data_IF_587069556524
#
_entry.id   IF_587069556524
#
_cell.length_a   1.000
_cell.length_b   1.000
_cell.length_c   1.000
_cell.angle_alpha   90.00
_cell.angle_beta   90.00
_cell.angle_gamma   90.00
#
_symmetry.space_group_name_H-M   'P 1'
#
loop_
_entity.id
_entity.type
_entity.pdbx_description
1 polymer ?
#
# COMPACT_ATOMS: atom_id res chain seq x y z
N UNK A 1 13.63 -20.29 33.26
CA UNK A 1 14.02 -20.92 31.76
C UNK A 1 12.88 -19.88 31.09
N UNK A 2 13.86 -18.50 30.30
CA UNK A 2 12.54 -17.80 29.07
C UNK A 2 12.35 -18.27 28.32
N UNK A 3 11.35 -18.69 27.81
CA UNK A 3 10.82 -19.16 26.71
C UNK A 3 10.85 -18.44 25.43
N UNK A 4 11.96 -18.54 24.55
CA UNK A 4 12.33 -17.78 23.64
C UNK A 4 11.21 -17.87 22.13
N UNK A 5 10.10 -16.91 22.37
CA UNK A 5 8.83 -17.37 20.94
C UNK A 5 9.78 -17.19 20.08
N UNK A 6 9.62 -18.23 19.17
CA UNK A 6 10.20 -18.06 18.08
C UNK A 6 8.88 -17.93 16.64
N UNK A 7 8.73 -16.73 17.18
CA UNK A 7 8.03 -15.73 16.08
C UNK A 7 8.75 -15.75 14.59
N UNK A 8 7.86 -16.52 13.61
CA UNK A 8 9.02 -16.19 12.28
C UNK A 8 8.41 -14.76 11.81
N UNK A 9 9.45 -13.53 11.99
CA UNK A 9 9.48 -12.55 11.23
C UNK A 9 9.71 -13.08 9.78
N UNK A 10 8.42 -12.87 9.66
CA UNK A 10 8.32 -13.49 7.73
C UNK A 10 8.07 -11.55 7.03
N UNK A 11 9.22 -11.22 6.37
CA UNK A 11 9.07 -10.08 5.73
C UNK A 11 8.11 -10.71 4.35
N UNK A 12 7.52 -9.51 4.08
CA UNK A 12 6.19 -9.63 3.03
C UNK A 12 6.83 -8.63 1.99
N UNK A 13 7.15 -8.96 0.67
CA UNK A 13 7.64 -7.87 -0.32
C UNK A 13 5.95 -7.42 -1.06
N UNK A 14 5.54 -6.03 -1.04
CA UNK A 14 4.33 -5.75 -1.67
C UNK A 14 4.90 -4.65 -2.70
N UNK A 15 3.52 -4.63 -3.45
CA UNK A 15 3.84 -3.76 -4.16
C UNK A 15 2.36 -3.15 -4.61
N UNK A 16 2.21 -1.31 -4.86
CA UNK A 16 0.91 -1.09 -5.10
C UNK A 16 0.82 -0.81 -6.54
N UNK A 17 -0.92 -1.08 -6.79
CA UNK A 17 -0.87 -0.87 -8.39
C UNK A 17 -2.47 0.76 -7.98
N UNK A 18 -2.53 1.19 -8.85
CA UNK A 18 -3.12 2.90 -8.46
C UNK A 18 -3.48 2.67 -10.18
N UNK A 19 -4.85 3.29 -10.37
CA UNK A 19 -4.83 3.54 -12.41
C UNK A 19 -6.52 4.59 -11.71
N UNK A 20 -6.63 5.65 -12.95
CA UNK A 20 -7.17 6.32 -13.20
C UNK A 20 -8.79 5.53 -13.16
N UNK A 21 -9.82 5.83 -12.32
CA UNK A 21 -11.50 5.29 -12.84
C UNK A 21 -11.92 6.03 -14.23
N UNK A 22 -12.54 5.39 -15.07
CA UNK A 22 -12.98 5.81 -16.33
C UNK A 22 -14.05 7.01 -15.86
N UNK A 23 -14.30 7.00 -14.80
CA UNK A 23 -15.95 7.43 -13.65
C UNK A 23 -15.24 9.27 -12.94
N UNK A 24 -13.77 9.26 -12.99
CA UNK A 24 -13.33 10.01 -12.07
C UNK A 24 -13.63 11.48 -13.00
N UNK A 25 -14.97 11.81 -13.73
CA UNK A 25 -15.27 13.02 -14.14
C UNK A 25 -16.16 13.15 -13.21
N UNK A 26 -16.46 12.69 -11.89
CA UNK A 26 -17.01 13.32 -10.75
C UNK A 26 -17.05 13.77 -10.26
N UNK A 27 -16.79 15.36 -10.25
CA UNK A 27 -16.59 16.33 -8.90
C UNK A 27 -16.96 15.96 -7.75
N UNK A 28 -16.01 15.42 -7.08
CA UNK A 28 -16.26 15.57 -5.28
C UNK A 28 -15.03 14.81 -4.68
N UNK A 29 -14.63 14.01 -5.04
CA UNK A 29 -13.66 12.94 -4.28
C UNK A 29 -12.59 13.00 -5.34
N UNK A 30 -11.52 13.66 -5.90
CA UNK A 30 -11.11 13.02 -7.03
C UNK A 30 -10.15 11.41 -6.19
N UNK A 31 -10.37 10.25 -6.82
CA UNK A 31 -9.26 10.01 -6.59
C UNK A 31 -8.09 9.71 -7.62
N UNK A 32 -7.72 11.00 -7.16
CA UNK A 32 -6.34 11.56 -8.02
C UNK A 32 -5.76 10.38 -7.86
N UNK A 33 -4.72 9.88 -8.50
CA UNK A 33 -3.19 8.92 -8.77
C UNK A 33 -3.10 9.44 -7.63
N UNK A 34 -2.00 10.69 -7.65
CA UNK A 34 -1.55 10.60 -6.19
C UNK A 34 -2.23 10.17 -4.78
N UNK A 35 -4.01 10.95 -4.64
CA UNK A 35 -4.58 10.50 -3.24
C UNK A 35 -4.23 9.25 -3.05
N UNK A 36 -4.77 8.42 -4.25
CA UNK A 36 -4.46 6.73 -4.01
C UNK A 36 -2.73 6.32 -3.69
N UNK A 37 -2.06 6.75 -4.12
CA UNK A 37 -0.52 6.19 -3.96
C UNK A 37 -0.37 6.84 -2.01
N UNK A 38 -0.85 8.02 -1.79
CA UNK A 38 -0.64 8.37 -0.71
C UNK A 38 -1.54 7.28 0.54
N UNK A 39 -2.54 7.17 0.25
CA UNK A 39 -3.36 6.64 1.14
C UNK A 39 -2.96 5.02 1.22
N UNK A 40 -2.52 4.49 0.00
CA UNK A 40 -1.77 2.91 -0.05
C UNK A 40 -0.43 3.11 0.71
N UNK A 41 0.25 3.96 0.26
CA UNK A 41 1.74 4.19 1.02
C UNK A 41 1.36 4.32 2.69
N UNK A 42 0.31 4.88 3.04
CA UNK A 42 0.40 5.38 4.52
C UNK A 42 0.00 3.91 5.25
N UNK A 43 -0.79 3.44 3.83
CA UNK A 43 -1.76 1.53 4.78
C UNK A 43 -0.38 0.73 4.83
N UNK A 44 0.59 0.73 3.94
CA UNK A 44 1.83 -0.17 3.96
C UNK A 44 2.59 -0.02 5.08
N UNK A 45 2.67 1.19 5.48
CA UNK A 45 3.58 1.72 6.59
C UNK A 45 3.57 1.16 7.91
N UNK A 46 2.06 0.84 8.21
CA UNK A 46 1.76 1.17 9.20
C UNK A 46 1.61 -0.91 9.41
N UNK A 47 2.37 -1.38 8.25
CA UNK A 47 2.07 -3.44 8.63
C UNK A 47 3.41 -3.54 9.41
N UNK A 48 3.24 -4.17 10.03
CA UNK A 48 4.54 -4.84 10.66
C UNK A 48 5.12 -6.16 9.67
N UNK A 49 5.91 -5.60 9.18
CA UNK A 49 7.16 -6.78 8.00
C UNK A 49 6.46 -6.68 6.71
N UNK A 50 5.87 -5.80 6.84
CA UNK A 50 6.07 -5.42 5.32
C UNK A 50 7.41 -4.81 4.65
N UNK A 51 7.23 -4.89 3.05
CA UNK A 51 8.25 -4.31 2.63
C UNK A 51 7.90 -3.60 1.37
N UNK A 52 7.47 -2.38 1.23
CA UNK A 52 6.81 -1.94 -0.17
C UNK A 52 8.24 -1.75 -1.61
N UNK A 53 7.92 -2.71 -2.09
CA UNK A 53 9.18 -3.17 -3.59
C UNK A 53 8.49 -2.18 -4.67
N UNK A 54 7.67 -1.35 -4.88
CA UNK A 54 7.10 -0.91 -5.85
C UNK A 54 5.91 0.00 -5.86
N UNK A 55 5.54 0.67 -6.80
CA UNK A 55 4.43 1.70 -6.64
C UNK A 55 4.29 1.91 -8.37
N UNK A 56 3.11 0.84 -9.14
CA UNK A 56 2.61 0.76 -10.63
C UNK A 56 1.83 1.86 -10.90
N UNK A 57 1.31 2.40 -11.84
CA UNK A 57 0.40 3.36 -12.39
C UNK A 57 -0.20 3.17 -13.71
N UNK A 58 -1.39 3.43 -13.82
CA UNK A 58 -1.92 3.08 -14.88
C UNK A 58 -3.11 4.16 -15.34
N UNK A 59 -2.34 5.24 -16.15
CA UNK A 59 -3.20 6.54 -16.57
C UNK A 59 -3.97 6.55 -17.63
#
# INVERSE_FOLDING_TARGET
MTRQSTGRNSSYNVGIYVRLSQEDMREGESLSIENQKKMLTDYVSQQAGWNLVGIYEDA
#
